data_IF_404493026693
#
_entry.id   IF_404493026693
#
_cell.length_a   1.000
_cell.length_b   1.000
_cell.length_c   1.000
_cell.angle_alpha   90.00
_cell.angle_beta   90.00
_cell.angle_gamma   90.00
#
_symmetry.space_group_name_H-M   'P 1'
#
loop_
_entity.id
_entity.type
_entity.pdbx_description
1 polymer ?
#
# COMPACT_ATOMS: atom_id res chain seq x y z
N UNK A 1 -14.76 11.65 -2.20
CA UNK A 1 -13.70 11.99 -1.14
C UNK A 1 -12.41 11.20 -1.80
N UNK A 2 -11.34 11.74 -1.44
CA UNK A 2 -10.01 11.17 -2.12
C UNK A 2 -9.99 9.33 -1.95
N UNK A 3 -9.74 8.61 -2.68
CA UNK A 3 -9.45 6.80 -2.46
C UNK A 3 -8.72 7.09 -1.53
N UNK A 4 -8.96 5.97 -0.53
CA UNK A 4 -8.32 5.70 1.03
C UNK A 4 -7.67 3.95 0.17
N UNK A 5 -6.29 3.42 0.20
CA UNK A 5 -6.03 2.46 -0.52
C UNK A 5 -5.13 1.54 1.15
N UNK A 6 -5.88 0.75 1.55
CA UNK A 6 -5.50 -0.16 2.56
C UNK A 6 -4.63 -1.62 1.73
N UNK A 7 -2.95 -1.54 2.65
CA UNK A 7 -2.10 -2.57 1.85
C UNK A 7 -1.37 -3.13 2.98
N UNK A 8 -1.24 -4.26 2.46
CA UNK A 8 -0.97 -5.56 3.20
C UNK A 8 0.75 -5.66 2.76
N UNK A 9 1.68 -5.99 3.98
CA UNK A 9 2.94 -6.78 3.51
C UNK A 9 3.01 -8.09 3.63
N UNK A 10 3.35 -8.83 2.56
CA UNK A 10 3.61 -10.21 2.05
C UNK A 10 4.49 -10.67 2.81
N UNK A 11 5.80 -9.45 3.32
CA UNK A 11 7.41 -10.16 3.77
C UNK A 11 7.23 -10.94 5.12
N UNK A 12 7.47 -12.16 5.11
CA UNK A 12 7.65 -12.88 6.29
C UNK A 12 8.88 -12.34 7.35
N UNK A 13 9.80 -11.65 6.77
CA UNK A 13 10.91 -10.74 7.52
C UNK A 13 10.34 -9.16 8.02
N UNK A 14 8.91 -8.69 7.61
CA UNK A 14 9.08 -7.58 7.77
C UNK A 14 7.75 -7.81 9.24
N UNK A 15 7.90 -6.79 10.57
CA UNK A 15 7.20 -6.74 11.26
C UNK A 15 5.96 -5.37 11.09
N UNK A 16 6.05 -5.24 10.37
CA UNK A 16 4.86 -4.23 9.76
C UNK A 16 3.77 -5.36 8.95
N UNK A 17 2.55 -5.13 9.80
CA UNK A 17 1.64 -6.58 8.88
C UNK A 17 0.99 -5.27 7.64
N UNK A 18 0.29 -3.92 8.10
CA UNK A 18 -0.38 -3.57 7.21
C UNK A 18 0.00 -1.69 7.42
N UNK A 19 -0.59 -0.74 6.02
CA UNK A 19 -0.20 0.25 5.78
C UNK A 19 -1.49 0.96 5.26
N UNK A 20 -1.88 2.06 5.45
CA UNK A 20 -2.86 2.94 4.79
C UNK A 20 -2.25 4.19 3.89
N UNK A 21 -2.48 4.34 2.64
CA UNK A 21 -2.72 5.55 1.73
C UNK A 21 -3.42 6.09 2.20
N UNK A 22 -3.30 7.39 2.52
CA UNK A 22 -4.16 8.56 2.07
C UNK A 22 -3.76 9.64 0.95
N UNK A 23 -4.61 9.66 -0.06
CA UNK A 23 -4.46 10.81 -0.45
C UNK A 23 -5.03 12.17 -0.59
N UNK A 24 -3.81 13.18 -1.11
CA UNK A 24 -4.92 14.49 -0.66
C UNK A 24 -5.26 14.86 -2.16
N UNK A 25 -5.33 14.75 -3.34
CA UNK A 25 -5.47 15.02 -4.53
C UNK A 25 -5.55 13.55 -4.98
N UNK A 26 -6.45 14.12 -6.20
CA UNK A 26 -6.84 12.60 -7.21
C UNK A 26 -5.45 11.97 -7.99
N UNK A 27 -5.23 10.30 -7.53
CA UNK A 27 -4.46 9.63 -8.06
C UNK A 27 -4.51 9.60 -9.43
N UNK A 28 -3.46 9.24 -10.51
CA UNK A 28 -3.53 8.84 -12.12
C UNK A 28 -4.58 7.24 -11.71
N UNK A 29 -5.13 7.21 -12.77
CA UNK A 29 -5.97 5.84 -12.93
C UNK A 29 -5.21 4.75 -12.95
N UNK A 30 -3.81 4.49 -13.31
CA UNK A 30 -3.24 3.50 -13.35
C UNK A 30 -2.45 3.43 -12.25
N UNK A 31 -2.34 4.46 -10.99
CA UNK A 31 -1.46 4.18 -9.96
C UNK A 31 -2.20 2.75 -9.19
N UNK A 32 -1.36 2.00 -8.80
CA UNK A 32 -1.67 0.76 -8.39
C UNK A 32 -0.68 -0.11 -6.91
N UNK A 33 -0.94 -1.26 -6.26
CA UNK A 33 -0.01 -1.53 -4.98
C UNK A 33 1.52 -1.81 -5.79
N UNK A 34 1.33 -2.13 -7.26
CA UNK A 34 3.01 -2.43 -7.86
C UNK A 34 3.94 -1.19 -7.94
N UNK A 35 3.26 -0.12 -7.66
CA UNK A 35 3.90 1.41 -7.77
C UNK A 35 4.23 1.89 -6.56
N UNK A 36 4.16 0.88 -5.43
CA UNK A 36 4.58 1.23 -3.69
C UNK A 36 5.36 0.19 -3.21
N UNK A 37 5.61 0.70 -2.17
CA UNK A 37 7.08 0.45 -1.09
C UNK A 37 6.56 0.35 0.00
N UNK A 38 6.77 -1.17 1.19
CA UNK A 38 6.39 -1.43 2.55
C UNK A 38 7.09 0.02 2.92
N UNK A 39 6.78 1.19 3.80
CA UNK A 39 7.59 2.00 4.47
C UNK A 39 8.57 1.26 5.91
N UNK A 40 8.07 0.33 5.79
CA UNK A 40 9.18 -0.33 7.44
C UNK A 40 9.91 -1.09 6.29
N UNK A 41 9.90 -2.19 5.73
CA UNK A 41 11.35 -2.91 4.83
C UNK A 41 11.59 -2.87 3.68
N UNK A 42 10.88 -1.51 3.25
CA UNK A 42 11.33 -1.42 1.96
C UNK A 42 10.93 -2.26 0.67
N UNK A 43 10.10 -3.66 0.49
CA UNK A 43 10.46 -4.64 -0.08
C UNK A 43 9.09 -4.43 -1.07
N UNK A 44 8.59 -5.04 -2.17
CA UNK A 44 7.44 -4.67 -2.74
C UNK A 44 6.56 -5.95 -2.64
N UNK A 45 7.07 -6.79 -1.98
CA UNK A 45 5.80 -7.89 -1.67
C UNK A 45 4.34 -7.34 -1.19
N UNK A 46 3.56 -6.83 -2.15
CA UNK A 46 2.35 -5.92 -1.14
C UNK A 46 1.38 -6.53 -1.81
N UNK A 47 -0.14 -6.80 -1.40
CA UNK A 47 -1.18 -6.90 -2.03
C UNK A 47 -2.59 -5.67 -1.18
N UNK A 48 -3.38 -5.02 -1.90
CA UNK A 48 -4.39 -4.37 -1.88
C UNK A 48 -5.51 -5.46 -0.96
N UNK A 49 -5.80 -4.75 0.00
CA UNK A 49 -6.89 -5.20 0.70
C UNK A 49 -8.07 -4.24 0.79
N UNK A 50 -9.22 -4.89 0.55
CA UNK A 50 -10.76 -4.42 0.47
C UNK A 50 -11.23 -4.31 2.09
N UNK A 51 -11.98 -3.00 2.64
CA UNK A 51 -12.28 -3.13 4.07
C UNK A 51 -14.16 -3.37 3.57
#
# INVERSE_FOLDING_TARGET
MPSTMEVKCESDDCDLDMFENHYTYDVPDDHAVEDLSCPYCGGSNLTEIEV
#
